data_IF_811495775014
#
_entry.id   IF_811495775014
#
_cell.length_a   1.000
_cell.length_b   1.000
_cell.length_c   1.000
_cell.angle_alpha   90.00
_cell.angle_beta   90.00
_cell.angle_gamma   90.00
#
_symmetry.space_group_name_H-M   'P 1'
#
loop_
_entity.id
_entity.type
_entity.pdbx_description
1 polymer ?
#
# COMPACT_ATOMS: atom_id res chain seq x y z
N UNK A 1 -22.43 35.46 -15.34
CA UNK A 1 -21.49 35.73 -14.18
C UNK A 1 -22.27 35.36 -13.10
N UNK A 2 -22.95 35.44 -12.44
CA UNK A 2 -22.97 34.27 -11.35
C UNK A 2 -23.73 32.70 -11.52
N UNK A 3 -24.01 32.41 -12.22
CA UNK A 3 -24.06 30.77 -13.02
C UNK A 3 -22.86 30.69 -13.29
N UNK A 4 -21.67 31.31 -13.72
CA UNK A 4 -20.57 30.93 -13.85
C UNK A 4 -19.58 30.79 -12.46
N UNK A 5 -20.09 31.76 -11.75
CA UNK A 5 -19.58 31.81 -10.02
C UNK A 5 -20.22 30.37 -9.22
N UNK A 6 -21.16 30.04 -9.90
CA UNK A 6 -21.70 28.71 -9.24
C UNK A 6 -20.96 27.16 -9.58
N UNK A 7 -20.75 27.42 -11.30
CA UNK A 7 -19.99 26.65 -11.98
C UNK A 7 -18.50 26.23 -11.65
N UNK A 8 -18.00 27.73 -10.98
CA UNK A 8 -16.53 27.30 -10.18
C UNK A 8 -16.60 27.20 -9.32
N UNK A 9 -17.17 27.08 -8.62
CA UNK A 9 -17.35 26.77 -7.02
C UNK A 9 -17.68 24.98 -7.03
N UNK A 10 -18.91 24.50 -7.72
CA UNK A 10 -18.73 23.22 -8.06
C UNK A 10 -17.66 22.15 -8.43
N UNK A 11 -16.80 22.74 -9.33
CA UNK A 11 -15.44 22.64 -9.53
C UNK A 11 -14.66 22.54 -8.18
N UNK A 12 -14.36 23.39 -7.65
CA UNK A 12 -13.56 23.54 -6.59
C UNK A 12 -14.01 22.16 -5.11
N UNK A 13 -15.34 22.49 -5.00
CA UNK A 13 -16.13 21.02 -4.55
C UNK A 13 -15.50 19.55 -4.99
N UNK A 14 -15.58 19.97 -6.15
CA UNK A 14 -15.19 18.22 -6.60
C UNK A 14 -13.86 17.66 -6.56
N UNK A 15 -12.85 19.00 -6.75
CA UNK A 15 -11.85 19.04 -6.59
C UNK A 15 -11.17 18.71 -5.30
N UNK A 16 -11.85 19.65 -4.04
CA UNK A 16 -11.64 19.16 -2.99
C UNK A 16 -11.95 17.43 -2.44
N UNK A 17 -13.08 17.01 -2.71
CA UNK A 17 -13.36 15.72 -2.20
C UNK A 17 -12.77 14.72 -3.17
N UNK A 18 -12.34 15.04 -4.07
CA UNK A 18 -11.02 14.11 -5.02
C UNK A 18 -10.28 14.10 -4.02
N UNK A 19 -9.61 15.20 -4.19
CA UNK A 19 -8.52 15.10 -2.99
C UNK A 19 -8.33 14.62 -1.96
N UNK A 20 -9.73 14.80 -0.63
CA UNK A 20 -9.98 14.38 0.29
C UNK A 20 -10.50 12.73 0.14
N UNK A 21 -10.68 11.98 -0.78
CA UNK A 21 -10.94 10.86 -1.23
C UNK A 21 -9.56 10.04 -1.92
N UNK A 22 -8.56 10.80 -2.08
CA UNK A 22 -7.48 10.07 -2.64
C UNK A 22 -6.55 10.07 -1.42
N UNK A 23 -6.28 11.00 -0.29
CA UNK A 23 -5.77 11.21 0.86
C UNK A 23 -6.43 9.88 1.21
N UNK A 24 -7.65 9.35 1.70
CA UNK A 24 -8.30 8.25 2.62
C UNK A 24 -7.93 6.68 1.62
N UNK A 25 -7.84 6.78 0.76
CA UNK A 25 -7.15 5.69 -0.02
C UNK A 25 -5.98 5.43 0.17
N UNK A 26 -4.88 6.91 -0.01
CA UNK A 26 -3.22 6.62 0.58
C UNK A 26 -3.16 5.73 1.90
N UNK A 27 -3.56 6.65 2.95
CA UNK A 27 -4.09 6.38 4.42
C UNK A 27 -3.95 4.77 4.87
N UNK A 28 -5.49 4.31 4.11
CA UNK A 28 -5.85 2.85 3.84
C UNK A 28 -4.86 1.87 3.28
N UNK A 29 -3.85 2.43 2.50
CA UNK A 29 -2.91 1.41 1.73
C UNK A 29 -1.88 1.43 2.93
N UNK A 30 -1.46 2.50 3.93
CA UNK A 30 -0.41 2.63 4.52
C UNK A 30 -0.94 1.56 5.36
N UNK A 31 -1.82 2.00 6.06
CA UNK A 31 -2.34 0.83 7.05
C UNK A 31 -2.01 -0.67 6.69
N UNK A 32 -3.07 -0.98 5.71
CA UNK A 32 -3.08 -2.18 4.69
C UNK A 32 -1.24 -2.95 4.71
N UNK A 33 -0.53 -1.90 4.35
CA UNK A 33 0.80 -2.70 4.77
C UNK A 33 1.51 -2.70 5.95
N UNK A 34 0.94 -2.32 7.00
CA UNK A 34 1.13 -1.84 7.93
C UNK A 34 0.63 -3.52 8.82
N UNK A 35 -0.36 -3.60 8.49
CA UNK A 35 -0.84 -5.14 8.89
C UNK A 35 -0.78 -6.18 8.51
N UNK A 36 0.19 -6.41 6.94
CA UNK A 36 0.86 -7.17 6.68
C UNK A 36 1.96 -7.19 7.03
N UNK A 37 2.75 -6.07 7.44
CA UNK A 37 4.54 -6.33 8.46
C UNK A 37 4.14 -7.29 9.66
N UNK A 38 3.16 -6.41 10.54
CA UNK A 38 2.64 -7.48 11.71
C UNK A 38 2.67 -8.87 11.64
N UNK A 39 1.87 -8.97 10.46
CA UNK A 39 1.20 -10.44 10.52
C UNK A 39 2.66 -11.67 9.97
N UNK A 40 3.52 -10.69 9.09
CA UNK A 40 4.90 -11.62 8.82
C UNK A 40 5.60 -11.04 9.74
N UNK A 41 6.05 -10.53 10.37
CA UNK A 41 6.61 -10.31 11.67
C UNK A 41 6.29 -11.42 12.67
N UNK A 42 4.76 -11.66 12.71
CA UNK A 42 4.20 -12.70 14.03
C UNK A 42 4.83 -14.17 13.65
N UNK A 43 5.11 -14.20 12.09
CA UNK A 43 5.15 -15.35 11.13
C UNK A 43 6.55 -16.02 12.03
N UNK A 44 7.55 -15.10 11.17
CA UNK A 44 8.50 -15.37 11.61
C UNK A 44 9.07 -15.17 13.10
N UNK A 45 8.47 -15.25 14.14
CA UNK A 45 8.63 -15.08 15.43
C UNK A 45 8.03 -15.89 16.10
N UNK A 46 6.91 -16.51 15.71
CA UNK A 46 6.41 -17.73 15.99
C UNK A 46 6.10 -19.29 15.31
N UNK A 47 6.03 -19.07 13.80
CA UNK A 47 6.37 -19.82 13.42
C UNK A 47 7.25 -19.72 12.18
N UNK A 48 8.73 -20.86 12.68
CA UNK A 48 9.87 -20.87 11.03
C UNK A 48 9.43 -21.82 10.07
N UNK A 49 8.60 -20.90 9.50
CA UNK A 49 7.83 -21.84 8.18
C UNK A 49 7.54 -20.85 6.99
N UNK A 50 7.48 -21.29 5.67
CA UNK A 50 6.68 -20.33 4.29
C UNK A 50 5.75 -19.61 4.78
N UNK A 51 5.26 -18.48 4.30
CA UNK A 51 4.29 -17.78 4.41
C UNK A 51 2.92 -18.15 3.68
N UNK A 52 1.75 -18.44 4.64
CA UNK A 52 0.53 -19.04 3.80
C UNK A 52 0.10 -19.00 2.74
N UNK A 53 -0.23 -19.57 1.67
CA UNK A 53 -0.82 -19.33 0.41
C UNK A 53 -1.72 -17.97 0.41
N UNK A 54 -3.07 -18.27 1.48
CA UNK A 54 -3.86 -16.97 1.25
C UNK A 54 -3.32 -15.74 1.55
N UNK A 55 -2.64 -15.50 2.54
CA UNK A 55 -1.62 -14.34 3.07
C UNK A 55 -0.86 -14.02 1.20
N UNK A 56 -0.19 -14.98 1.46
CA UNK A 56 0.83 -14.31 -0.22
C UNK A 56 -0.11 -13.78 -1.30
N UNK A 57 -1.38 -14.76 -1.45
CA UNK A 57 -2.26 -14.14 -2.46
C UNK A 57 -2.70 -12.50 -2.52
N UNK A 58 -3.27 -12.16 -0.86
CA UNK A 58 -3.57 -11.04 -0.36
C UNK A 58 -2.37 -10.10 -0.66
N UNK A 59 -1.33 -10.25 -0.26
CA UNK A 59 0.11 -9.37 -0.27
C UNK A 59 0.11 -9.02 -1.45
N UNK A 60 0.37 -10.10 -2.51
CA UNK A 60 0.08 -9.69 -4.24
C UNK A 60 -0.62 -9.25 -4.73
N UNK A 61 -1.98 -9.35 -4.27
CA UNK A 61 -2.97 -8.27 -4.85
C UNK A 61 -2.77 -6.68 -4.66
N UNK A 62 -2.46 -6.89 -3.33
CA UNK A 62 -2.10 -5.61 -2.62
C UNK A 62 -1.08 -4.43 -3.14
N UNK A 63 0.22 -5.45 -3.55
CA UNK A 63 1.70 -5.07 -4.74
C UNK A 63 1.35 -4.92 -5.48
N UNK A 64 0.41 -5.73 -6.42
CA UNK A 64 0.27 -5.46 -7.86
C UNK A 64 -0.05 -3.86 -8.35
N UNK A 65 -0.78 -3.52 -7.81
CA UNK A 65 -0.80 -1.37 -8.42
C UNK A 65 0.03 -1.13 -7.76
N UNK A 66 0.86 -1.08 -6.33
CA UNK A 66 2.24 -0.68 -5.45
C UNK A 66 3.13 -0.28 -6.48
N UNK A 67 3.27 -1.75 -7.23
CA UNK A 67 4.90 -1.83 -7.97
C UNK A 67 4.78 -3.18 -8.67
N UNK A 68 5.34 -2.60 -10.04
CA UNK A 68 5.84 -3.78 -10.73
C UNK A 68 6.75 -4.52 -10.34
N UNK A 69 7.86 -3.92 -9.87
CA UNK A 69 8.92 -4.43 -9.76
C UNK A 69 9.20 -5.27 -8.17
N UNK A 70 8.49 -4.72 -7.02
CA UNK A 70 8.01 -5.94 -5.95
C UNK A 70 6.98 -6.68 -6.28
N UNK A 71 6.10 -6.81 -7.28
CA UNK A 71 5.48 -8.03 -7.75
C UNK A 71 6.53 -9.09 -8.14
N UNK A 72 7.28 -8.79 -8.92
CA UNK A 72 8.43 -9.50 -9.59
C UNK A 72 9.15 -10.45 -8.36
N UNK A 73 9.66 -9.37 -7.61
CA UNK A 73 10.11 -9.79 -6.36
C UNK A 73 9.31 -11.15 -5.64
N UNK A 74 8.00 -10.94 -5.17
CA UNK A 74 7.27 -11.69 -4.46
C UNK A 74 7.20 -12.45 -4.97
N UNK A 75 7.06 -12.94 -6.85
CA UNK A 75 7.35 -14.09 -7.68
C UNK A 75 8.27 -14.65 -7.79
N UNK A 76 9.17 -14.28 -7.57
CA UNK A 76 10.38 -15.26 -7.56
C UNK A 76 10.94 -15.63 -6.59
N UNK A 77 10.07 -14.89 -5.03
CA UNK A 77 10.18 -15.75 -3.69
C UNK A 77 9.77 -17.56 -3.92
N UNK A 78 9.76 -17.97 -4.67
CA UNK A 78 8.96 -19.62 -4.73
C UNK A 78 9.27 -20.50 -3.50
N UNK A 79 9.66 -20.01 -2.51
CA UNK A 79 9.72 -20.62 -1.11
C UNK A 79 9.01 -19.64 -0.25
N UNK A 80 8.41 -18.60 -0.57
CA UNK A 80 7.74 -18.57 0.27
C UNK A 80 8.75 -17.47 1.57
N UNK A 81 9.53 -17.40 1.47
CA UNK A 81 10.12 -17.09 2.60
C UNK A 81 10.00 -15.73 3.22
N UNK A 82 9.23 -15.97 4.49
CA UNK A 82 8.82 -15.07 5.35
C UNK A 82 9.79 -13.43 5.12
N UNK A 83 11.29 -13.83 5.64
CA UNK A 83 11.98 -12.46 5.39
C UNK A 83 11.90 -11.56 3.75
N UNK A 84 12.07 -12.26 2.81
CA UNK A 84 12.12 -11.96 1.71
C UNK A 84 10.92 -11.17 1.39
N UNK A 85 9.24 -11.64 1.74
CA UNK A 85 8.06 -11.23 2.00
C UNK A 85 8.32 -9.97 2.76
N UNK A 86 8.76 -9.65 3.53
CA UNK A 86 9.11 -8.47 4.74
C UNK A 86 10.04 -7.55 4.10
N UNK A 87 11.04 -7.96 3.77
CA UNK A 87 11.93 -7.30 2.71
C UNK A 87 10.80 -5.94 1.65
N UNK A 88 10.05 -7.21 0.40
CA UNK A 88 9.41 -6.33 -0.02
C UNK A 88 8.08 -5.28 0.46
N UNK A 89 7.73 -5.85 1.77
CA UNK A 89 6.91 -5.29 2.43
C UNK A 89 6.93 -3.76 3.01
N UNK A 90 8.21 -3.67 3.69
CA UNK A 90 9.50 -2.23 3.79
C UNK A 90 9.80 -1.46 2.85
N UNK A 91 9.83 -1.80 1.61
CA UNK A 91 9.95 -1.39 -0.25
C UNK A 91 8.82 -0.79 0.29
N UNK A 92 7.64 -1.29 -0.01
CA UNK A 92 6.15 -0.86 -0.48
C UNK A 92 5.84 0.24 0.73
N UNK A 93 6.24 0.11 2.13
CA UNK A 93 5.82 1.03 2.77
C UNK A 93 6.31 2.16 2.40
N UNK A 94 7.83 2.19 1.92
CA UNK A 94 8.13 3.47 1.93
C UNK A 94 7.95 4.03 0.65
N UNK A 95 7.29 3.20 -0.42
CA UNK A 95 6.70 3.91 -1.50
C UNK A 95 5.60 4.84 -1.43
N UNK A 96 4.55 4.26 -0.08
CA UNK A 96 3.42 4.35 0.14
C UNK A 96 3.55 5.53 1.25
N UNK A 97 4.33 5.90 1.89
CA UNK A 97 4.45 6.77 2.81
C UNK A 97 4.73 7.89 2.07
N UNK A 98 4.45 9.47 2.07
CA UNK A 98 5.15 10.69 1.23
C UNK A 98 6.17 10.31 1.48
N UNK A 99 6.62 11.51 0.59
CA UNK A 99 8.66 11.87 1.17
C UNK A 99 8.40 13.06 1.90
N UNK A 100 8.21 12.54 3.52
CA UNK A 100 8.52 13.45 4.43
C UNK A 100 9.32 14.42 3.88
N UNK A 101 8.78 15.57 3.48
CA UNK A 101 10.04 16.72 3.02
C UNK A 101 10.93 16.52 4.78
N UNK A 102 12.27 16.50 4.36
CA UNK A 102 12.67 16.91 5.14
C UNK A 102 12.59 18.46 5.46
N UNK A 103 11.88 18.41 6.78
CA UNK A 103 11.80 19.80 7.92
C UNK A 103 12.88 20.05 8.29
#
# INVERSE_FOLDING_TARGET
MLSDAIDEIHREFQAAADRRDQELRRRAAVRRVDDFLLSIEDLIENQRGPVPAPLMDEITRFIRPVSRKLLRALNRNVTRDPVRVLDVLFDAQQLLLPRLMVA
#
